data_IF_123974200794
#
_entry.id   IF_123974200794
#
_cell.length_a   1.000
_cell.length_b   1.000
_cell.length_c   1.000
_cell.angle_alpha   90.00
_cell.angle_beta   90.00
_cell.angle_gamma   90.00
#
_symmetry.space_group_name_H-M   'P 1'
#
loop_
_entity.id
_entity.type
_entity.pdbx_description
1 polymer ?
#
# COMPACT_ATOMS: atom_id res chain seq x y z
N UNK A 1 5.19 -19.47 -19.35
CA UNK A 1 6.43 -19.00 -19.41
C UNK A 1 7.81 -19.42 -18.35
N UNK A 2 8.44 -20.21 -18.75
CA UNK A 2 9.52 -20.74 -18.12
C UNK A 2 10.50 -19.63 -17.15
N UNK A 3 11.17 -19.59 -15.87
CA UNK A 3 11.85 -19.16 -15.49
C UNK A 3 13.19 -18.47 -16.60
N UNK A 4 13.72 -18.72 -17.25
CA UNK A 4 14.91 -18.61 -18.60
C UNK A 4 14.42 -17.68 -19.14
N UNK A 5 12.69 -17.79 -20.11
CA UNK A 5 12.38 -17.17 -20.87
C UNK A 5 12.31 -15.62 -20.70
N UNK A 6 12.52 -14.84 -19.48
CA UNK A 6 11.87 -13.93 -18.74
C UNK A 6 12.52 -12.59 -19.36
N UNK A 7 12.42 -11.74 -19.91
CA UNK A 7 13.10 -10.60 -19.78
C UNK A 7 12.21 -9.42 -18.79
N UNK A 8 13.33 -8.34 -18.24
CA UNK A 8 12.84 -7.36 -17.69
C UNK A 8 11.60 -6.75 -17.85
N UNK A 9 11.18 -6.95 -18.73
CA UNK A 9 9.67 -6.32 -19.40
C UNK A 9 8.56 -7.33 -18.52
N UNK A 10 9.09 -8.33 -18.43
CA UNK A 10 7.97 -9.35 -18.01
C UNK A 10 7.68 -9.32 -16.23
N UNK A 11 8.81 -8.53 -16.16
CA UNK A 11 8.80 -8.57 -14.51
C UNK A 11 7.43 -7.91 -13.78
N UNK A 12 7.02 -8.55 -12.56
CA UNK A 12 6.04 -7.74 -12.01
C UNK A 12 6.21 -6.23 -11.59
N UNK A 13 5.19 -5.79 -11.49
CA UNK A 13 5.47 -4.31 -10.84
C UNK A 13 6.07 -3.97 -9.78
N UNK A 14 5.67 -5.34 -8.71
CA UNK A 14 6.77 -5.36 -7.59
C UNK A 14 8.14 -5.73 -7.68
N UNK A 15 8.72 -6.20 -8.67
CA UNK A 15 10.01 -6.95 -9.06
C UNK A 15 10.36 -5.48 -9.09
N UNK A 16 9.99 -5.20 -10.34
CA UNK A 16 10.40 -3.53 -11.55
C UNK A 16 10.77 -2.40 -9.88
N UNK A 17 9.90 -2.32 -9.19
CA UNK A 17 9.75 -1.45 -8.08
C UNK A 17 10.82 -1.83 -6.77
N UNK A 18 11.13 -3.27 -6.59
CA UNK A 18 12.40 -3.51 -5.82
C UNK A 18 13.91 -3.23 -6.45
N UNK A 19 13.77 -3.49 -7.67
CA UNK A 19 14.99 -2.87 -8.51
C UNK A 19 14.91 -1.56 -8.70
N UNK A 20 14.04 -1.03 -8.57
CA UNK A 20 14.53 0.50 -9.01
C UNK A 20 14.68 1.08 -7.53
N UNK A 21 14.11 0.48 -6.34
CA UNK A 21 14.29 0.93 -4.90
C UNK A 21 16.07 0.59 -4.76
N UNK A 22 16.46 -0.82 -5.01
CA UNK A 22 17.95 -1.04 -4.96
C UNK A 22 19.13 -0.20 -5.79
N UNK A 23 18.66 -0.15 -6.96
CA UNK A 23 19.45 1.39 -7.90
C UNK A 23 19.72 2.67 -7.10
N UNK A 24 17.91 3.23 -6.62
CA UNK A 24 18.36 4.49 -5.54
C UNK A 24 19.29 4.77 -4.52
N UNK A 25 18.68 3.43 -3.51
CA UNK A 25 20.00 3.25 -2.72
C UNK A 25 21.45 3.27 -3.05
N UNK A 26 21.68 2.57 -4.48
CA UNK A 26 22.96 2.49 -4.06
C UNK A 26 23.61 3.98 -4.55
N UNK A 27 22.73 4.94 -5.27
CA UNK A 27 22.66 6.05 -5.93
C UNK A 27 22.72 6.95 -4.69
N UNK A 28 22.15 7.01 -3.63
CA UNK A 28 22.16 7.99 -2.26
C UNK A 28 23.45 7.32 -1.43
N UNK A 29 23.77 6.29 -1.61
CA UNK A 29 24.74 5.51 -0.43
C UNK A 29 26.17 5.91 -1.28
N UNK A 30 25.87 5.95 -2.55
CA UNK A 30 27.41 6.66 -2.91
C UNK A 30 27.49 8.14 -2.52
N UNK A 31 26.38 8.81 -2.67
CA UNK A 31 26.11 10.48 -2.68
C UNK A 31 26.81 10.74 -1.15
N UNK A 32 26.28 9.90 -0.15
CA UNK A 32 26.15 10.46 1.33
C UNK A 32 27.83 10.25 1.52
N UNK A 33 28.58 9.24 0.80
CA UNK A 33 30.01 9.23 1.02
C UNK A 33 30.71 10.17 0.38
N UNK A 34 30.40 10.57 -0.47
CA UNK A 34 31.20 11.00 -1.73
C UNK A 34 30.73 12.21 -2.00
N UNK A 35 29.48 13.08 -1.18
CA UNK A 35 28.98 14.34 -1.46
C UNK A 35 29.13 14.62 -3.05
N UNK A 36 28.68 13.68 -3.79
CA UNK A 36 29.17 13.80 -5.47
C UNK A 36 28.07 12.71 -5.88
N UNK A 37 27.45 13.28 -7.71
CA UNK A 37 26.46 12.17 -7.98
C UNK A 37 27.72 10.83 -8.17
N UNK A 38 27.33 9.63 -8.88
CA UNK A 38 28.55 8.84 -9.50
C UNK A 38 28.90 9.47 -11.05
N UNK A 39 30.18 8.96 -11.61
CA UNK A 39 30.67 9.56 -12.76
C UNK A 39 30.02 8.04 -13.84
N UNK A 40 30.56 8.31 -14.60
CA UNK A 40 30.14 7.05 -15.34
C UNK A 40 30.97 5.75 -15.51
N UNK A 41 32.02 6.09 -15.05
CA UNK A 41 32.66 4.88 -14.94
C UNK A 41 32.11 3.61 -13.15
N UNK A 42 31.82 5.02 -12.45
CA UNK A 42 31.21 4.21 -11.38
C UNK A 42 29.85 4.01 -11.07
N UNK A 43 29.14 4.74 -12.37
CA UNK A 43 27.30 4.19 -12.67
C UNK A 43 27.69 2.53 -13.32
N UNK A 44 28.63 2.24 -13.92
CA UNK A 44 28.63 0.82 -15.11
C UNK A 44 29.43 0.03 -13.74
N UNK A 45 29.96 0.24 -12.45
CA UNK A 45 30.06 -0.67 -11.70
C UNK A 45 28.82 -0.57 -11.10
N UNK A 46 27.98 0.39 -10.48
CA UNK A 46 26.64 0.14 -10.01
C UNK A 46 25.59 -0.87 -10.74
N UNK A 47 25.70 -0.66 -12.31
CA UNK A 47 24.52 -0.92 -13.43
C UNK A 47 25.28 -2.64 -13.38
N UNK A 48 26.41 -2.93 -13.46
CA UNK A 48 26.86 -4.49 -13.63
C UNK A 48 26.14 -5.17 -12.02
N UNK A 49 26.44 -4.41 -10.93
CA UNK A 49 26.34 -5.09 -9.77
C UNK A 49 24.31 -5.13 -9.78
N UNK A 50 24.09 -4.36 -10.02
CA UNK A 50 22.37 -4.33 -10.30
C UNK A 50 21.89 -5.56 -11.45
N UNK A 51 22.70 -5.68 -12.99
CA UNK A 51 22.17 -6.39 -13.55
C UNK A 51 22.31 -7.51 -12.84
N UNK A 52 23.79 -8.25 -12.50
CA UNK A 52 23.49 -9.62 -11.57
C UNK A 52 22.39 -10.19 -10.80
N UNK A 53 21.59 -8.91 -10.34
CA UNK A 53 20.37 -9.51 -9.11
C UNK A 53 19.20 -9.35 -10.22
N UNK A 54 19.26 -8.91 -11.74
CA UNK A 54 18.29 -8.82 -12.69
C UNK A 54 18.57 -10.00 -13.24
N UNK A 55 19.35 -10.53 -13.75
CA UNK A 55 19.70 -11.56 -14.47
C UNK A 55 19.72 -12.77 -13.81
N UNK A 56 19.57 -12.83 -12.69
CA UNK A 56 18.94 -13.74 -11.70
C UNK A 56 17.30 -14.01 -11.88
N UNK A 57 16.84 -13.43 -12.08
CA UNK A 57 15.17 -13.08 -12.67
C UNK A 57 14.58 -13.36 -13.86
N UNK A 58 15.48 -12.56 -14.76
CA UNK A 58 15.24 -12.02 -16.21
C UNK A 58 16.39 -12.36 -16.90
N UNK A 59 16.86 -13.64 -17.00
CA UNK A 59 18.46 -13.60 -17.84
C UNK A 59 17.83 -13.19 -19.43
N UNK A 60 17.25 -13.15 -20.09
CA UNK A 60 16.84 -12.80 -21.23
C UNK A 60 16.94 -11.24 -21.77
N UNK A 61 17.52 -10.60 -20.34
CA UNK A 61 17.26 -9.23 -20.39
C UNK A 61 19.31 -8.20 -20.74
N UNK A 62 19.03 -7.96 -21.83
CA UNK A 62 20.08 -7.40 -22.56
C UNK A 62 20.79 -6.13 -21.62
N UNK A 63 22.01 -6.57 -21.76
CA UNK A 63 22.88 -5.53 -20.45
C UNK A 63 22.28 -4.42 -20.73
N UNK A 64 22.72 -3.79 -22.27
CA UNK A 64 22.24 -2.57 -22.78
C UNK A 64 20.61 -1.87 -22.18
N UNK A 65 19.84 -2.95 -22.59
CA UNK A 65 18.74 -2.66 -22.14
C UNK A 65 18.56 -1.96 -20.89
N UNK A 66 18.76 -2.66 -19.74
CA UNK A 66 19.15 -2.53 -18.19
C UNK A 66 19.36 -1.27 -17.81
N UNK A 67 21.07 -1.13 -18.46
CA UNK A 67 21.59 0.66 -18.27
C UNK A 67 20.69 1.38 -18.73
N UNK A 68 19.79 1.84 -20.10
CA UNK A 68 19.18 2.73 -20.50
C UNK A 68 17.96 2.85 -19.25
N UNK A 69 17.42 2.11 -18.74
CA UNK A 69 16.62 1.94 -17.80
C UNK A 69 17.08 2.83 -16.51
N UNK A 70 18.41 2.40 -16.22
CA UNK A 70 18.96 2.86 -15.20
C UNK A 70 19.11 4.72 -15.37
N UNK A 71 19.81 4.91 -17.06
CA UNK A 71 19.91 6.05 -17.15
C UNK A 71 18.59 6.97 -17.07
N UNK A 72 17.63 6.89 -17.25
CA UNK A 72 16.21 6.84 -17.37
C UNK A 72 15.76 7.28 -15.78
N UNK A 73 16.39 6.75 -15.31
CA UNK A 73 15.91 6.82 -13.27
C UNK A 73 17.12 7.68 -12.96
N UNK A 74 18.20 7.72 -13.74
CA UNK A 74 19.32 8.66 -12.68
C UNK A 74 18.34 10.29 -13.14
N UNK A 75 18.21 10.56 -14.03
CA UNK A 75 18.07 12.35 -14.56
C UNK A 75 16.93 12.73 -13.25
N UNK A 76 16.55 11.56 -12.00
CA UNK A 76 15.59 12.64 -10.89
C UNK A 76 16.01 12.42 -9.89
N UNK A 77 17.62 11.67 -9.77
CA UNK A 77 18.08 10.72 -8.49
C UNK A 77 18.43 12.42 -7.39
N UNK A 78 19.14 12.98 -8.35
CA UNK A 78 20.14 14.34 -7.38
C UNK A 78 18.93 15.11 -7.12
N UNK A 79 17.91 15.69 -7.40
CA UNK A 79 16.88 16.00 -6.85
C UNK A 79 16.42 15.65 -5.88
N UNK A 80 15.74 14.18 -5.95
CA UNK A 80 15.08 13.10 -5.03
C UNK A 80 16.13 12.99 -3.85
N UNK A 81 17.59 13.23 -3.92
CA UNK A 81 18.32 12.76 -2.80
C UNK A 81 18.86 14.30 -2.30
N UNK A 82 18.71 15.35 -2.86
CA UNK A 82 18.72 16.43 -1.99
C UNK A 82 17.98 16.71 -1.34
N UNK A 83 16.78 16.43 -1.92
CA UNK A 83 15.39 16.61 -1.09
C UNK A 83 15.41 15.51 0.04
N UNK A 84 15.71 14.40 0.24
CA UNK A 84 15.76 13.47 0.93
C UNK A 84 16.99 13.59 2.30
N UNK A 85 17.99 14.44 1.42
CA UNK A 85 18.92 14.66 3.07
C UNK A 85 18.31 16.08 3.48
N UNK A 86 17.10 16.96 3.06
CA UNK A 86 16.64 18.06 3.86
C UNK A 86 15.57 17.62 4.34
N UNK A 87 14.99 16.25 4.36
CA UNK A 87 13.90 15.65 4.90
C UNK A 87 14.90 14.65 6.44
N UNK A 88 16.44 15.00 6.13
CA UNK A 88 17.14 14.45 7.34
C UNK A 88 17.08 12.69 7.10
N UNK A 89 17.44 12.46 5.84
CA UNK A 89 17.98 11.11 5.87
C UNK A 89 19.62 11.03 6.07
N UNK A 90 19.99 10.30 6.67
CA UNK A 90 21.05 10.34 7.36
C UNK A 90 21.59 8.54 7.18
N UNK A 91 23.21 8.59 7.00
CA UNK A 91 23.35 7.46 6.40
C UNK A 91 23.48 6.20 7.12
N UNK A 92 22.86 6.51 8.48
CA UNK A 92 22.40 5.73 9.63
C UNK A 92 21.13 4.49 9.10
N UNK A 93 20.30 5.85 9.25
CA UNK A 93 18.92 5.78 8.77
C UNK A 93 18.56 4.66 7.57
N UNK A 94 19.69 4.72 6.42
CA UNK A 94 19.72 3.69 5.23
C UNK A 94 20.16 2.48 5.29
N UNK A 95 21.18 2.23 6.68
CA UNK A 95 21.89 0.97 6.74
C UNK A 95 21.02 0.72 7.94
N UNK A 96 20.02 0.95 8.55
CA UNK A 96 19.12 0.33 9.19
C UNK A 96 18.24 -0.70 8.54
N UNK A 97 18.54 -1.57 8.89
CA UNK A 97 17.91 -2.92 8.16
C UNK A 97 16.53 -2.90 8.85
N UNK A 98 15.57 -2.79 7.67
CA UNK A 98 13.91 -2.65 8.18
C UNK A 98 14.02 -4.15 9.02
N UNK A 99 14.21 -3.48 10.21
CA UNK A 99 13.98 -4.94 11.60
C UNK A 99 12.48 -5.78 10.87
N UNK A 100 12.97 -7.06 10.56
CA UNK A 100 11.99 -8.13 10.09
C UNK A 100 10.86 -8.43 11.43
N UNK A 101 9.36 -7.73 11.12
CA UNK A 101 8.76 -7.23 12.59
C UNK A 101 8.86 -9.67 12.99
N UNK A 102 9.05 -9.44 14.24
CA UNK A 102 9.04 -10.84 14.62
C UNK A 102 7.63 -11.29 14.57
N UNK A 103 7.14 -12.64 14.32
CA UNK A 103 5.63 -13.16 14.29
C UNK A 103 4.46 -12.60 15.28
N UNK A 104 5.41 -12.38 16.34
CA UNK A 104 4.85 -11.73 16.93
C UNK A 104 4.30 -10.19 17.58
N UNK A 105 5.13 -9.15 16.65
CA UNK A 105 5.09 -8.19 16.80
C UNK A 105 3.76 -8.13 15.25
N UNK A 106 3.56 -9.18 14.42
CA UNK A 106 3.02 -9.25 12.86
C UNK A 106 1.38 -9.27 14.22
N UNK A 107 1.59 -10.49 14.70
CA UNK A 107 0.26 -10.81 15.55
C UNK A 107 -0.21 -9.71 16.27
N UNK A 108 0.53 -9.20 17.07
CA UNK A 108 -0.19 -7.84 17.88
C UNK A 108 -0.69 -6.81 17.10
N UNK A 109 0.40 -6.60 16.07
CA UNK A 109 -0.45 -5.53 14.75
C UNK A 109 -1.94 -6.10 14.37
N UNK A 110 -2.04 -7.35 13.94
CA UNK A 110 -3.13 -7.74 13.94
C UNK A 110 -4.28 -8.16 14.57
N UNK A 111 -4.06 -7.90 15.95
CA UNK A 111 -4.59 -7.88 17.01
C UNK A 111 -5.62 -6.54 17.01
N UNK A 112 -4.46 -5.32 16.90
CA UNK A 112 -4.50 -3.70 17.17
C UNK A 112 -5.56 -3.51 16.15
N UNK A 113 -5.10 -4.09 14.86
CA UNK A 113 -6.05 -3.69 13.56
C UNK A 113 -7.61 -4.58 13.75
N UNK A 114 -7.35 -5.47 14.47
CA UNK A 114 -9.00 -6.19 14.49
C UNK A 114 -9.36 -5.52 15.61
N UNK A 115 -9.16 -4.52 16.86
CA UNK A 115 -9.95 -4.06 17.82
C UNK A 115 -10.48 -2.85 17.29
N UNK A 116 -9.31 -2.16 16.21
CA UNK A 116 -9.78 -0.80 15.48
C UNK A 116 -10.82 -1.19 14.53
N UNK A 117 -10.98 -2.28 14.15
CA UNK A 117 -12.22 -2.58 12.96
C UNK A 117 -13.55 -2.92 14.37
N UNK A 118 -13.17 -3.43 15.04
CA UNK A 118 -14.51 -3.26 15.79
C UNK A 118 -15.07 -2.28 16.76
N UNK A 119 -13.83 -1.00 17.42
CA UNK A 119 -14.11 -0.01 17.54
C UNK A 119 -15.31 0.70 16.62
N UNK A 120 -14.42 0.68 15.02
CA UNK A 120 -15.41 1.36 14.29
C UNK A 120 -16.76 0.76 14.03
N UNK A 121 -16.46 -0.69 13.90
CA UNK A 121 -18.13 -1.63 13.27
C UNK A 121 -19.33 -0.96 15.12
N UNK A 122 -19.00 -1.02 16.35
CA UNK A 122 -19.76 -0.13 17.23
C UNK A 122 -20.21 0.87 17.87
N UNK A 123 -18.94 1.96 17.31
CA UNK A 123 -19.42 3.20 16.76
C UNK A 123 -20.54 3.84 15.68
N UNK A 124 -20.28 2.76 14.15
CA UNK A 124 -21.40 3.03 13.34
C UNK A 124 -22.85 2.49 13.76
N UNK A 125 -22.77 1.01 14.64
CA UNK A 125 -23.56 0.60 15.39
C UNK A 125 -24.30 1.84 16.13
N UNK A 126 -23.75 1.92 17.55
CA UNK A 126 -24.19 3.12 17.90
C UNK A 126 -25.20 4.41 17.31
N UNK A 127 -24.08 4.85 16.11
CA UNK A 127 -24.50 6.06 15.36
C UNK A 127 -26.15 5.57 14.80
N UNK A 128 -25.99 4.58 14.75
CA UNK A 128 -27.27 3.97 13.65
C UNK A 128 -28.59 3.87 14.95
N UNK A 129 -28.74 3.15 16.01
CA UNK A 129 -29.18 3.67 17.10
C UNK A 129 -29.11 5.34 17.62
N UNK A 130 -28.39 5.62 17.74
CA UNK A 130 -28.41 6.90 18.06
C UNK A 130 -29.29 8.00 17.07
N UNK A 131 -29.46 7.94 16.46
CA UNK A 131 -30.12 8.57 15.07
C UNK A 131 -31.52 8.06 14.64
N UNK A 132 -32.36 7.38 15.40
CA UNK A 132 -34.10 7.18 15.72
C UNK A 132 -33.96 6.77 14.35
N UNK A 133 -33.16 5.81 13.65
CA UNK A 133 -33.53 5.40 12.24
C UNK A 133 -34.29 4.10 12.61
N UNK A 134 -35.63 3.86 13.23
CA UNK A 134 -35.96 2.92 13.33
C UNK A 134 -36.95 3.12 12.44
N UNK A 135 -37.08 4.16 11.36
CA UNK A 135 -38.04 3.76 10.61
C UNK A 135 -37.05 3.87 8.74
N UNK A 136 -37.75 3.39 7.86
CA UNK A 136 -37.14 4.41 6.65
C UNK A 136 -38.19 3.45 5.66
N UNK A 137 -37.76 3.88 4.21
CA UNK A 137 -38.66 3.42 3.42
C UNK A 137 -39.06 2.35 3.02
N UNK A 138 -38.41 1.63 3.42
CA UNK A 138 -38.94 0.05 3.53
C UNK A 138 -39.76 -0.78 4.74
N UNK A 139 -38.76 -0.61 5.59
CA UNK A 139 -39.64 -0.58 7.15
C UNK A 139 -39.85 0.41 7.96
N UNK A 140 -41.55 0.01 8.21
CA UNK A 140 -41.93 0.74 9.55
C UNK A 140 -41.55 0.98 10.97
N UNK A 141 -40.87 0.10 11.11
CA UNK A 141 -39.96 -0.63 12.24
C UNK A 141 -38.38 -1.16 11.99
N UNK A 142 -37.60 -0.55 12.46
CA UNK A 142 -36.24 -1.21 12.30
C UNK A 142 -35.70 -2.04 13.49
N UNK A 143 -36.30 -3.33 13.81
CA UNK A 143 -36.04 -3.83 15.01
C UNK A 143 -33.91 -3.97 15.50
N UNK A 144 -33.42 -4.00 14.17
CA UNK A 144 -31.89 -3.83 14.50
C UNK A 144 -31.37 -4.36 12.99
N UNK A 145 -30.12 -4.82 13.24
CA UNK A 145 -29.25 -4.70 12.06
C UNK A 145 -28.29 -6.10 12.19
N UNK A 146 -28.30 -6.52 11.10
CA UNK A 146 -27.74 -7.97 11.02
C UNK A 146 -26.49 -8.30 10.76
N UNK A 147 -25.19 -8.83 11.42
CA UNK A 147 -23.95 -9.27 11.64
C UNK A 147 -23.41 -8.64 10.51
N UNK A 148 -24.06 -8.31 8.34
CA UNK A 148 -23.65 -7.74 7.66
C UNK A 148 -23.92 -6.24 7.36
N UNK A 149 -25.15 -6.12 8.60
CA UNK A 149 -25.31 -4.47 8.48
C UNK A 149 -26.61 -4.12 7.69
N UNK A 150 -27.40 -5.39 7.08
CA UNK A 150 -28.32 -5.08 6.35
C UNK A 150 -29.87 -5.11 7.46
N UNK A 151 -30.61 -3.99 7.81
CA UNK A 151 -31.66 -4.01 8.62
C UNK A 151 -32.71 -4.89 8.22
N UNK A 152 -33.27 -5.52 9.50
CA UNK A 152 -34.63 -6.02 9.30
C UNK A 152 -35.93 -5.96 10.53
N UNK A 153 -36.83 -5.82 10.17
CA UNK A 153 -37.88 -4.95 11.49
C UNK A 153 -39.31 -5.25 10.45
N UNK A 154 -39.88 -4.66 10.84
CA UNK A 154 -41.46 -4.42 10.64
C UNK A 154 -41.83 -4.00 8.99
N UNK A 155 -42.08 -3.90 8.09
CA UNK A 155 -42.08 -3.48 6.79
C UNK A 155 -43.84 -2.66 6.72
N UNK A 156 -43.38 -1.73 6.02
CA UNK A 156 -45.01 -1.02 5.18
C UNK A 156 -45.83 -1.76 4.90
N UNK A 157 -45.42 -2.76 4.08
CA UNK A 157 -46.39 -3.81 3.81
C UNK A 157 -47.07 -4.58 4.44
N UNK A 158 -46.21 -5.34 5.56
CA UNK A 158 -46.94 -5.82 6.77
C UNK A 158 -47.78 -5.06 7.68
N UNK A 159 -47.60 -3.60 7.93
CA UNK A 159 -48.55 -3.12 8.87
C UNK A 159 -49.89 -3.07 7.76
N UNK A 160 -49.71 -3.13 6.14
CA UNK A 160 -51.01 -2.75 5.55
C UNK A 160 -51.17 -1.00 5.44
N UNK A 161 -49.81 -0.22 5.18
CA UNK A 161 -49.75 1.04 5.35
C UNK A 161 -48.61 1.23 3.98
N UNK A 162 -49.17 2.42 3.84
CA UNK A 162 -47.92 2.95 2.81
C UNK A 162 -46.91 3.66 3.31
N UNK A 163 -45.93 3.72 2.87
CA UNK A 163 -44.74 4.76 3.73
C UNK A 163 -44.56 5.61 3.45
N UNK A 164 -44.75 6.13 4.63
CA UNK A 164 -45.24 7.63 5.81
C UNK A 164 -46.63 7.85 5.68
N UNK A 165 -46.94 7.26 5.47
CA UNK A 165 -48.51 7.10 6.24
C UNK A 165 -48.45 7.40 8.08
N UNK A 166 -49.15 8.74 8.41
CA UNK A 166 -49.35 9.53 9.39
C UNK A 166 -50.24 8.62 10.05
N UNK A 167 -50.33 7.68 11.30
CA UNK A 167 -51.03 7.16 11.92
C UNK A 167 -52.03 8.73 12.54
N UNK A 168 -53.34 8.52 12.37
CA UNK A 168 -54.32 9.29 12.92
C UNK A 168 -54.14 8.99 14.37
N UNK A 169 -53.55 9.63 15.36
CA UNK A 169 -53.59 9.34 16.79
C UNK A 169 -55.22 9.64 17.31
N UNK A 170 -56.01 8.38 17.52
CA UNK A 170 -56.85 8.32 18.27
C UNK A 170 -57.14 8.48 19.69
#
# INVERSE_FOLDING_TARGET
>A
MSRADRSYKDLKQKQKSAIADKTYRMYLKFYLVNQRMPTDTEKDSICRTLFTSVYALAPRTEYDEFCKIVDKREAGYKERILRDIQNGITPEKLNMKKHKKTPEEKAAVLKMKRKQRRAKRKAINKQAVENNIDQDDTFFYIAGYTSGGAPYGVTWEEMGLEPWQELEEE
#
